data_IF_028405692777
#
_entry.id   IF_028405692777
#
_cell.length_a   1.000
_cell.length_b   1.000
_cell.length_c   1.000
_cell.angle_alpha   90.00
_cell.angle_beta   90.00
_cell.angle_gamma   90.00
#
_symmetry.space_group_name_H-M   'P 1'
#
loop_
_entity.id
_entity.type
_entity.pdbx_description
1 polymer ?
#
# COMPACT_ATOMS: atom_id res chain seq x y z
N UNK A 1 -5.65 -22.57 -5.19
CA UNK A 1 -6.08 -21.08 -3.78
C UNK A 1 -5.83 -21.80 -2.83
N UNK A 2 -4.74 -21.69 -2.32
CA UNK A 2 -4.61 -22.46 -0.60
C UNK A 2 -5.11 -21.71 -0.01
N UNK A 3 -5.32 -20.67 0.46
CA UNK A 3 -6.31 -19.44 1.26
C UNK A 3 -7.03 -18.32 0.58
N UNK A 4 -8.48 -19.34 0.36
CA UNK A 4 -9.50 -18.56 -1.14
C UNK A 4 -10.15 -16.94 -0.17
N UNK A 5 -10.18 -16.92 1.07
CA UNK A 5 -10.84 -15.88 1.71
C UNK A 5 -9.29 -15.37 2.72
N UNK A 6 -7.87 -15.62 2.62
CA UNK A 6 -6.71 -14.73 3.24
C UNK A 6 -6.77 -15.35 4.92
N UNK A 7 -7.43 -16.54 5.02
CA UNK A 7 -8.09 -16.69 6.73
C UNK A 7 -7.57 -17.98 6.77
N UNK A 8 -6.48 -18.77 6.17
CA UNK A 8 -6.05 -19.84 6.30
C UNK A 8 -4.20 -19.98 5.69
N UNK A 9 -3.77 -20.78 6.52
CA UNK A 9 -2.40 -20.73 6.73
C UNK A 9 -1.88 -21.42 5.75
N UNK A 10 -1.36 -20.82 4.42
CA UNK A 10 -0.96 -21.89 3.36
C UNK A 10 0.63 -22.74 3.51
N UNK A 11 1.24 -23.35 2.89
CA UNK A 11 2.11 -23.65 3.28
C UNK A 11 3.26 -22.67 3.65
N UNK A 12 4.53 -23.33 4.76
CA UNK A 12 5.25 -22.57 4.90
C UNK A 12 6.21 -21.70 3.98
N UNK A 13 6.47 -22.57 2.60
CA UNK A 13 7.15 -22.68 1.54
C UNK A 13 6.57 -20.93 0.43
N UNK A 14 5.43 -20.93 0.86
CA UNK A 14 4.09 -19.88 -0.29
C UNK A 14 4.79 -18.53 0.85
N UNK A 15 5.30 -18.79 1.40
CA UNK A 15 5.60 -17.09 2.60
C UNK A 15 6.97 -17.20 2.03
N UNK A 16 7.79 -17.38 2.14
CA UNK A 16 9.14 -17.75 1.39
C UNK A 16 9.10 -16.98 0.28
N UNK A 17 8.54 -17.69 -0.55
CA UNK A 17 8.17 -17.19 -1.75
C UNK A 17 7.67 -15.94 -2.01
N UNK A 18 6.71 -15.83 -1.42
CA UNK A 18 6.54 -14.27 -1.37
C UNK A 18 7.68 -13.17 -1.06
N UNK A 19 8.01 -13.54 0.20
CA UNK A 19 9.45 -12.40 0.72
C UNK A 19 10.45 -12.40 -0.04
N UNK A 20 10.99 -13.79 -1.01
CA UNK A 20 11.97 -13.59 -1.91
C UNK A 20 11.30 -12.86 -3.31
N UNK A 21 9.81 -13.43 -3.90
CA UNK A 21 9.62 -12.27 -5.05
C UNK A 21 9.59 -11.03 -4.39
N UNK A 22 9.33 -10.35 -3.24
CA UNK A 22 9.01 -8.73 -2.90
C UNK A 22 10.02 -8.08 -3.11
N UNK A 23 11.23 -9.29 -2.14
CA UNK A 23 13.30 -8.46 -2.38
C UNK A 23 13.68 -8.85 -3.58
N UNK A 24 12.70 -9.28 -4.99
CA UNK A 24 13.59 -8.73 -6.17
C UNK A 24 12.80 -8.19 -6.82
N UNK A 25 11.19 -7.64 -6.66
CA UNK A 25 10.40 -6.67 -7.09
C UNK A 25 11.30 -5.69 -6.41
N UNK A 26 11.46 -5.22 -6.02
CA UNK A 26 12.01 -4.23 -4.97
C UNK A 26 13.90 -3.50 -4.93
N UNK A 27 14.23 -4.71 -5.97
CA UNK A 27 15.40 -4.45 -6.42
C UNK A 27 15.11 -4.10 -7.85
N UNK A 28 14.88 -4.87 -8.24
CA UNK A 28 14.55 -4.75 -9.98
C UNK A 28 13.79 -3.14 -10.14
N UNK A 29 13.00 -2.77 -9.86
CA UNK A 29 12.54 -1.60 -9.33
C UNK A 29 13.25 -0.74 -9.20
N UNK A 30 14.35 -0.48 -8.24
CA UNK A 30 15.22 0.40 -8.03
C UNK A 30 16.24 0.20 -8.79
N UNK A 31 16.90 -0.74 -9.76
CA UNK A 31 17.75 -1.31 -10.65
C UNK A 31 17.17 -0.57 -12.08
N UNK A 32 16.19 -0.55 -12.66
CA UNK A 32 15.73 -0.03 -13.88
C UNK A 32 16.18 1.56 -14.06
N UNK A 33 15.79 2.38 -12.93
CA UNK A 33 15.85 3.74 -13.08
C UNK A 33 17.52 3.99 -13.18
N UNK A 34 17.86 3.43 -12.49
CA UNK A 34 19.36 3.63 -12.23
C UNK A 34 20.19 3.34 -14.06
N UNK A 35 19.63 2.09 -14.32
CA UNK A 35 19.87 1.50 -15.67
C UNK A 35 19.50 2.61 -16.55
N UNK A 36 18.65 2.90 -16.64
CA UNK A 36 17.65 4.10 -17.78
C UNK A 36 18.89 5.47 -17.75
N UNK A 37 19.15 5.90 -16.65
CA UNK A 37 20.10 7.14 -16.40
C UNK A 37 21.61 6.76 -16.81
N UNK A 38 21.88 5.69 -16.72
CA UNK A 38 23.43 5.02 -16.92
C UNK A 38 23.55 4.76 -18.74
N UNK A 39 22.23 4.61 -19.67
CA UNK A 39 22.01 3.83 -20.89
C UNK A 39 21.41 5.41 -21.60
N UNK A 40 21.16 6.63 -20.71
CA UNK A 40 20.47 7.81 -21.65
C UNK A 40 19.23 7.04 -22.20
N UNK A 41 18.62 6.64 -22.03
CA UNK A 41 17.33 6.23 -21.95
C UNK A 41 16.06 6.25 -21.14
N UNK A 42 16.09 7.21 -19.82
CA UNK A 42 15.02 8.11 -19.27
C UNK A 42 14.06 8.87 -20.35
N UNK A 43 12.90 8.43 -20.23
CA UNK A 43 11.61 8.95 -20.90
C UNK A 43 10.63 9.19 -19.40
N UNK A 44 9.99 9.95 -20.01
CA UNK A 44 8.29 10.09 -19.40
C UNK A 44 7.38 8.89 -19.39
N UNK A 45 7.84 8.52 -20.36
CA UNK A 45 6.41 7.60 -20.93
C UNK A 45 7.45 6.08 -19.80
N UNK A 46 8.74 5.84 -19.36
CA UNK A 46 9.19 4.97 -18.88
C UNK A 46 9.03 5.23 -17.39
N UNK A 47 8.51 6.53 -16.89
CA UNK A 47 8.65 6.98 -15.82
C UNK A 47 6.89 6.65 -15.04
N UNK A 48 6.16 6.96 -16.11
CA UNK A 48 4.55 6.68 -16.05
C UNK A 48 4.65 4.58 -15.78
N UNK A 49 5.31 4.17 -17.15
CA UNK A 49 4.91 2.87 -17.28
C UNK A 49 5.63 2.43 -15.13
N UNK A 50 6.74 2.58 -14.84
CA UNK A 50 7.32 2.95 -13.85
C UNK A 50 6.07 2.73 -12.34
N UNK A 51 5.44 3.82 -12.66
CA UNK A 51 5.19 3.81 -11.44
C UNK A 51 3.60 3.21 -11.77
N UNK A 52 3.10 3.34 -12.69
CA UNK A 52 1.82 2.33 -12.94
C UNK A 52 1.65 0.54 -12.51
N UNK A 53 3.22 0.25 -12.94
CA UNK A 53 3.49 -0.76 -12.13
C UNK A 53 3.67 -1.27 -10.63
N UNK A 54 4.03 -0.42 -9.84
CA UNK A 54 4.03 0.05 -8.35
C UNK A 54 2.43 0.80 -7.55
N UNK A 55 1.51 1.27 -8.69
CA UNK A 55 0.33 1.11 -8.56
C UNK A 55 -0.74 -0.33 -8.05
N UNK A 56 -0.14 -1.40 -9.15
CA UNK A 56 -0.65 -2.48 -9.34
C UNK A 56 0.24 -3.19 -8.06
N UNK A 57 1.36 -3.64 -7.99
CA UNK A 57 1.99 -3.90 -6.83
C UNK A 57 1.48 -3.73 -5.53
N UNK A 58 0.99 -2.20 -5.01
CA UNK A 58 0.14 -2.64 -4.12
C UNK A 58 -0.94 -3.44 -3.84
N UNK A 59 -2.10 -3.73 -4.73
CA UNK A 59 -2.81 -4.95 -5.00
C UNK A 59 -1.97 -6.14 -4.21
N UNK A 60 -1.41 -6.66 -5.19
CA UNK A 60 -0.65 -8.14 -5.08
C UNK A 60 0.23 -8.07 -3.83
N UNK A 61 0.92 -6.95 -3.31
CA UNK A 61 1.41 -7.08 -1.68
C UNK A 61 0.16 -6.95 -1.23
N UNK A 62 -0.54 -6.58 -0.96
CA UNK A 62 -2.00 -6.49 0.30
C UNK A 62 -2.10 -7.88 0.31
N UNK A 63 -2.33 -8.65 -1.07
CA UNK A 63 -2.93 -10.10 -0.96
C UNK A 63 -1.60 -11.08 -0.64
N UNK A 64 -0.93 -10.89 -0.81
CA UNK A 64 0.04 -11.44 -0.47
C UNK A 64 0.41 -11.77 1.31
N UNK A 65 0.49 -10.25 1.52
CA UNK A 65 1.18 -10.16 3.11
C UNK A 65 -0.35 -10.27 3.74
N UNK A 66 -1.72 -10.24 3.40
CA UNK A 66 -2.98 -10.71 4.33
C UNK A 66 -2.93 -11.91 4.86
N UNK A 67 -2.27 -13.02 2.75
CA UNK A 67 -2.42 -14.48 3.01
C UNK A 67 -1.52 -14.90 4.43
N UNK A 68 0.11 -14.19 4.24
CA UNK A 68 0.80 -14.25 5.56
C UNK A 68 0.33 -13.88 6.74
N UNK A 69 -0.54 -12.71 6.77
CA UNK A 69 -0.49 -12.57 8.07
C UNK A 69 -2.02 -12.97 8.46
N UNK A 70 -2.78 -13.79 8.24
CA UNK A 70 -4.17 -14.54 8.16
C UNK A 70 -5.10 -13.14 8.04
N UNK A 71 -5.24 -12.09 7.38
CA UNK A 71 -5.80 -10.82 7.75
C UNK A 71 -6.92 -10.79 6.98
N UNK A 72 -7.65 -11.71 6.33
CA UNK A 72 -8.91 -11.95 6.06
C UNK A 72 -9.54 -11.07 5.92
N UNK A 73 -10.82 -10.78 6.02
CA UNK A 73 -11.26 -9.04 5.53
C UNK A 73 -10.00 -7.96 5.80
N UNK A 74 -9.71 -7.97 6.78
CA UNK A 74 -8.89 -6.45 7.14
C UNK A 74 -7.61 -6.76 5.83
N UNK A 75 -7.27 -7.75 4.80
CA UNK A 75 -6.45 -7.41 3.80
C UNK A 75 -7.07 -6.10 3.17
N UNK A 76 -7.81 -5.71 2.98
CA UNK A 76 -8.65 -4.89 2.24
C UNK A 76 -8.25 -3.63 2.85
N UNK A 77 -8.20 -3.18 4.15
CA UNK A 77 -7.72 -2.67 5.04
C UNK A 77 -5.99 -2.26 4.75
N UNK A 78 -5.16 -3.72 4.26
CA UNK A 78 -3.51 -3.20 4.52
C UNK A 78 -3.37 -2.68 2.86
N UNK A 79 -4.66 -3.25 1.58
CA UNK A 79 -4.11 -1.99 0.18
C UNK A 79 -4.56 -0.57 0.69
N UNK A 80 -5.73 -0.17 1.27
CA UNK A 80 -5.93 0.69 2.21
C UNK A 80 -4.92 2.07 2.31
N UNK A 81 -3.77 1.21 3.12
CA UNK A 81 -3.11 2.25 3.92
C UNK A 81 -1.70 1.94 3.00
N UNK A 82 -1.60 1.42 1.97
CA UNK A 82 -0.61 1.58 0.40
C UNK A 82 -1.06 2.00 -0.18
N UNK A 83 -2.15 2.37 -0.76
CA UNK A 83 -2.72 2.98 -2.02
C UNK A 83 -2.95 4.63 -1.31
N UNK A 84 -3.49 4.84 -0.45
CA UNK A 84 -3.61 6.46 0.15
C UNK A 84 -2.46 6.90 -0.14
N UNK A 85 -1.21 6.63 0.70
CA UNK A 85 0.16 7.44 0.85
C UNK A 85 0.64 7.47 -1.17
N UNK A 86 0.36 6.53 -1.35
CA UNK A 86 1.08 6.33 -2.77
C UNK A 86 0.02 6.87 -3.71
N UNK A 87 -1.24 7.19 -3.58
CA UNK A 87 -1.88 8.63 -4.31
C UNK A 87 -1.45 9.73 -3.77
N UNK A 88 -1.68 9.96 -2.44
CA UNK A 88 -1.21 11.24 -1.86
C UNK A 88 0.44 11.63 -2.43
N UNK A 89 0.87 10.85 -2.94
CA UNK A 89 2.85 11.31 -3.15
C UNK A 89 2.39 11.41 -4.88
N UNK A 90 1.91 10.59 -5.50
CA UNK A 90 1.36 11.17 -6.76
C UNK A 90 0.57 12.61 -6.91
N UNK A 91 -0.25 12.86 -6.21
CA UNK A 91 -0.93 14.66 -6.29
C UNK A 91 0.28 15.39 -6.00
N UNK A 92 1.67 14.79 -4.50
CA UNK A 92 1.94 15.70 -4.06
C UNK A 92 3.14 15.70 -5.59
N UNK A 93 3.40 14.97 -6.89
CA UNK A 93 4.49 14.93 -7.36
C UNK A 93 4.31 15.88 -8.30
N UNK A 94 2.60 15.62 -8.91
CA UNK A 94 1.59 16.63 -9.80
C UNK A 94 2.15 18.21 -9.16
N UNK A 95 2.11 18.45 -8.07
CA UNK A 95 1.90 20.37 -7.92
C UNK A 95 3.51 20.35 -7.63
N UNK A 96 4.22 19.66 -7.04
CA UNK A 96 5.90 20.08 -6.69
C UNK A 96 7.00 19.99 -8.22
N UNK A 97 5.99 19.14 -8.69
CA UNK A 97 7.17 18.27 -10.48
C UNK A 97 8.73 17.58 -9.83
N UNK A 98 8.24 17.39 -8.84
CA UNK A 98 9.48 16.32 -8.31
C UNK A 98 9.30 15.38 -7.37
N UNK A 99 9.40 14.00 -7.59
CA UNK A 99 9.02 13.54 -6.44
C UNK A 99 10.14 13.24 -5.27
N UNK A 100 9.52 13.34 -4.04
CA UNK A 100 9.92 13.80 -3.03
C UNK A 100 10.54 12.76 -2.49
N UNK A 101 11.69 12.13 -2.52
CA UNK A 101 12.24 10.84 -1.84
C UNK A 101 12.81 11.19 -1.20
N UNK A 102 12.62 11.28 0.70
CA UNK A 102 13.43 11.58 1.23
C UNK A 102 14.29 9.68 1.52
N UNK A 103 15.66 9.90 2.57
CA UNK A 103 16.04 8.64 2.74
C UNK A 103 15.44 7.68 3.09
N UNK A 104 14.22 7.83 4.19
CA UNK A 104 13.34 7.33 4.44
C UNK A 104 12.53 7.61 3.63
N UNK A 105 11.41 6.83 2.87
CA UNK A 105 10.71 7.32 1.94
C UNK A 105 9.23 6.61 2.42
N UNK A 106 9.16 5.38 2.69
CA UNK A 106 7.86 5.16 2.95
C UNK A 106 8.12 4.40 2.43
N UNK A 107 7.69 3.93 1.06
CA UNK A 107 8.12 2.86 0.20
C UNK A 107 9.31 1.64 0.39
N UNK A 108 10.26 2.11 0.67
CA UNK A 108 11.37 1.52 0.69
C UNK A 108 11.45 0.75 1.90
N UNK A 109 11.34 1.16 3.03
CA UNK A 109 11.27 0.51 4.26
C UNK A 109 10.43 -0.25 4.36
N UNK A 110 8.41 0.52 3.69
CA UNK A 110 7.56 -0.69 4.23
C UNK A 110 7.80 -2.26 3.06
N UNK A 111 7.80 -1.82 2.01
CA UNK A 111 8.63 -2.89 1.02
C UNK A 111 9.57 -3.87 1.75
N UNK A 112 10.85 -3.19 2.66
CA UNK A 112 11.43 -3.92 3.44
C UNK A 112 10.92 -4.58 4.31
N UNK A 113 10.15 -4.06 5.49
CA UNK A 113 9.17 -4.33 6.50
C UNK A 113 8.69 -5.81 6.26
N UNK A 114 7.55 -5.33 4.71
CA UNK A 114 6.91 -6.51 4.64
C UNK A 114 7.79 -7.90 3.91
N UNK A 115 8.54 -8.10 3.08
CA UNK A 115 9.30 -9.00 2.99
C UNK A 115 10.38 -9.60 4.34
N UNK A 116 10.94 -9.28 4.90
CA UNK A 116 11.10 -9.20 6.69
C UNK A 116 10.04 -10.08 7.19
N UNK A 117 8.82 -10.07 6.99
CA UNK A 117 7.52 -10.26 8.08
C UNK A 117 7.55 -11.32 7.12
N UNK A 118 7.25 -11.67 5.77
CA UNK A 118 7.40 -12.95 4.94
C UNK A 118 8.15 -14.08 5.67
N UNK A 119 9.36 -13.92 5.49
CA UNK A 119 10.84 -14.72 5.57
C UNK A 119 10.36 -15.14 7.11
N UNK A 120 9.99 -14.05 8.30
CA UNK A 120 10.08 -14.28 9.42
C UNK A 120 8.49 -15.43 9.64
N UNK A 121 7.47 -15.15 8.99
CA UNK A 121 6.42 -15.94 9.04
C UNK A 121 6.46 -17.31 8.17
N UNK A 122 7.74 -17.63 7.42
CA UNK A 122 7.58 -18.53 7.05
C UNK A 122 8.72 -19.59 8.22
N UNK A 123 9.41 -19.12 9.03
CA UNK A 123 9.99 -19.28 10.45
C UNK A 123 9.00 -19.77 11.36
N UNK A 124 8.02 -18.45 11.91
CA UNK A 124 7.10 -18.87 12.61
C UNK A 124 5.60 -19.53 12.39
N UNK A 125 5.39 -19.28 11.49
CA UNK A 125 4.43 -19.87 11.22
C UNK A 125 3.37 -18.68 10.86
N UNK A 126 2.20 -18.85 10.85
CA UNK A 126 1.22 -17.34 9.94
C UNK A 126 0.48 -17.09 11.34
N UNK A 127 0.11 -17.95 11.85
CA UNK A 127 -0.77 -18.13 13.35
C UNK A 127 -0.20 -17.42 14.22
N UNK A 128 0.95 -17.10 14.14
CA UNK A 128 1.65 -16.14 15.09
C UNK A 128 1.04 -14.37 15.07
N UNK A 129 0.50 -14.37 13.56
CA UNK A 129 -0.06 -12.97 13.07
C UNK A 129 -1.49 -12.57 13.53
N UNK A 130 -2.35 -14.25 14.12
CA UNK A 130 -3.63 -13.90 14.33
C UNK A 130 -3.56 -14.19 16.17
N UNK A 131 -3.05 -14.56 16.23
CA UNK A 131 -2.42 -14.58 18.24
C UNK A 131 -2.47 -13.12 18.75
N UNK A 132 -3.02 -13.24 20.01
CA UNK A 132 -3.15 -11.54 21.19
C UNK A 132 -1.67 -11.38 20.92
N UNK A 133 -1.46 -9.64 20.70
CA UNK A 133 -0.32 -8.90 20.52
C UNK A 133 0.52 -9.47 21.61
N UNK A 134 -0.03 -9.88 22.94
CA UNK A 134 0.59 -9.86 24.33
C UNK A 134 1.69 -11.16 24.08
N UNK A 135 0.84 -12.29 23.36
CA UNK A 135 1.46 -13.39 23.18
C UNK A 135 2.49 -13.49 21.96
N UNK A 136 2.54 -12.58 21.05
CA UNK A 136 3.26 -11.70 19.84
C UNK A 136 4.64 -11.04 20.72
N UNK A 137 4.59 -10.55 21.85
CA UNK A 137 5.16 -9.78 22.03
C UNK A 137 5.37 -8.98 23.38
N UNK A 138 5.82 -10.44 24.66
CA UNK A 138 5.36 -10.22 25.45
C UNK A 138 5.64 -9.14 26.63
N UNK A 139 6.68 -8.30 26.09
CA UNK A 139 6.92 -6.97 26.50
C UNK A 139 6.23 -5.91 26.26
N UNK A 140 5.31 -6.27 25.81
CA UNK A 140 4.05 -5.07 25.43
C UNK A 140 3.21 -5.57 26.26
N UNK A 141 3.13 -6.70 27.73
CA UNK A 141 2.35 -6.78 28.18
C UNK A 141 1.95 -5.54 29.21
N UNK A 142 2.89 -5.36 29.61
CA UNK A 142 2.75 -3.73 30.72
C UNK A 142 1.66 -2.93 29.82
N UNK A 143 1.20 -2.92 28.63
CA UNK A 143 -0.03 -1.99 28.11
C UNK A 143 -1.42 -2.00 28.07
N UNK A 144 -2.25 -1.76 29.11
CA UNK A 144 -3.35 -2.50 29.30
C UNK A 144 -4.41 -2.68 27.86
N UNK A 145 -4.22 -1.72 26.77
CA UNK A 145 -5.41 -1.59 25.82
C UNK A 145 -4.88 -2.39 24.51
N UNK A 146 -3.93 -3.12 25.01
CA UNK A 146 -3.14 -3.75 23.84
C UNK A 146 -3.13 -5.10 24.24
N UNK A 147 -3.82 -5.53 25.00
CA UNK A 147 -3.82 -7.29 25.69
C UNK A 147 -5.00 -8.03 24.49
N UNK A 148 -5.83 -7.26 24.17
CA UNK A 148 -6.83 -8.07 23.41
C UNK A 148 -7.02 -7.94 21.89
N UNK A 149 -6.31 -7.17 21.54
CA UNK A 149 -6.28 -6.90 19.91
C UNK A 149 -5.26 -8.16 18.95
N UNK A 150 -5.33 -8.62 18.13
CA UNK A 150 -4.94 -9.67 17.75
C UNK A 150 -3.56 -9.09 16.88
N UNK A 151 -2.69 -9.52 16.54
CA UNK A 151 -1.41 -9.12 16.32
C UNK A 151 -1.64 -8.45 15.10
N UNK A 152 -2.06 -8.79 13.90
CA UNK A 152 -2.18 -8.64 12.55
C UNK A 152 -3.02 -7.35 12.52
N UNK A 153 -3.97 -7.24 13.20
CA UNK A 153 -4.77 -5.97 13.97
C UNK A 153 -4.03 -4.87 14.21
N UNK A 154 -3.37 -5.36 15.54
CA UNK A 154 -2.45 -3.97 15.64
C UNK A 154 -1.10 -3.38 14.95
N UNK A 155 -0.59 -4.08 14.23
CA UNK A 155 0.42 -4.02 13.42
C UNK A 155 -0.48 -2.68 11.89
N UNK A 156 -1.35 -3.75 11.80
CA UNK A 156 -2.56 -2.24 10.90
C UNK A 156 -2.64 -1.20 11.68
N UNK A 157 -2.90 -0.69 12.65
CA UNK A 157 -3.52 0.59 13.47
C UNK A 157 -2.04 1.12 13.72
N UNK A 158 -0.67 0.30 13.99
CA UNK A 158 0.16 1.03 14.33
C UNK A 158 0.93 1.55 12.57
N UNK A 159 0.78 0.78 11.90
CA UNK A 159 1.58 1.36 10.34
C UNK A 159 -0.28 2.78 9.93
N UNK A 160 -1.61 2.59 10.41
CA UNK A 160 -2.17 3.85 10.24
C UNK A 160 -1.56 4.94 10.85
N UNK A 161 -1.14 4.67 12.51
CA UNK A 161 -0.83 5.79 13.38
C UNK A 161 0.58 6.38 13.22
N UNK A 162 1.75 5.76 12.54
CA UNK A 162 3.16 6.15 12.23
C UNK A 162 3.54 6.18 10.92
N UNK A 163 3.15 5.48 9.94
CA UNK A 163 3.43 5.40 9.04
C UNK A 163 2.24 6.63 8.17
N UNK A 164 0.68 5.91 7.60
CA UNK A 164 0.14 6.81 6.73
C UNK A 164 -0.06 8.25 7.14
N UNK A 165 -0.42 8.17 8.45
CA UNK A 165 -0.86 9.51 8.81
C UNK A 165 0.13 10.56 8.60
N UNK A 166 1.68 10.69 9.26
CA UNK A 166 2.70 11.22 8.96
C UNK A 166 2.51 11.76 7.61
N UNK A 167 2.54 10.59 6.49
CA UNK A 167 2.93 10.60 4.89
C UNK A 167 2.08 11.54 4.39
N UNK A 168 0.62 11.29 5.05
CA UNK A 168 -0.25 12.69 4.47
C UNK A 168 -0.47 13.38 4.91
N UNK A 169 -0.18 14.08 5.99
CA UNK A 169 0.40 15.59 6.71
C UNK A 169 1.34 15.82 5.93
N UNK A 170 2.51 15.36 5.32
CA UNK A 170 3.69 15.82 4.86
C UNK A 170 3.29 15.80 3.16
N UNK A 171 2.39 15.26 2.89
CA UNK A 171 2.14 15.64 1.30
C UNK A 171 1.52 16.74 1.31
N UNK A 172 0.16 16.53 1.83
CA UNK A 172 -0.68 18.16 2.10
C UNK A 172 0.45 19.61 2.60
N UNK A 173 0.97 19.00 3.43
CA UNK A 173 1.93 20.17 3.43
C UNK A 173 2.52 20.72 2.68
N UNK A 174 3.16 19.84 1.69
CA UNK A 174 4.07 20.35 0.42
C UNK A 174 3.16 21.08 -0.71
N UNK A 175 2.46 20.03 -0.78
CA UNK A 175 1.45 20.62 -1.65
C UNK A 175 0.35 21.85 -1.69
N UNK A 176 0.65 22.22 -0.36
CA UNK A 176 0.04 23.29 0.42
C UNK A 176 1.50 24.53 -0.03
N UNK A 177 2.19 24.66 0.74
CA UNK A 177 3.51 25.40 0.28
C UNK A 177 3.23 25.94 -1.60
N UNK A 178 3.57 25.00 -2.56
CA UNK A 178 3.57 25.21 -3.91
C UNK A 178 2.22 25.85 -3.62
N UNK A 179 0.73 25.27 -3.51
CA UNK A 179 -0.16 26.03 -3.80
C UNK A 179 -0.03 27.32 -3.84
N UNK A 180 0.13 28.10 -2.51
CA UNK A 180 0.07 28.99 -1.83
C UNK A 180 1.37 29.73 -2.53
N UNK A 181 2.30 29.43 -2.86
CA UNK A 181 3.21 30.51 -3.54
C UNK A 181 2.75 30.37 -4.51
N UNK A 182 2.45 29.79 -5.44
CA UNK A 182 1.75 29.57 -6.78
C UNK A 182 -0.09 30.64 -6.58
N UNK A 183 -0.50 31.25 -5.98
CA UNK A 183 -1.59 31.84 -5.71
C UNK A 183 -2.50 31.04 -5.75
N UNK A 184 -2.73 29.69 -5.73
CA UNK A 184 -3.79 28.66 -5.97
C UNK A 184 -4.49 28.11 -5.19
N UNK A 185 -5.73 27.67 -5.65
CA UNK A 185 -6.53 27.07 -4.70
C UNK A 185 -6.56 26.20 -3.95
N UNK A 186 -6.33 25.98 -2.54
CA UNK A 186 -5.61 24.45 -2.08
C UNK A 186 -7.37 23.69 -2.17
N UNK A 187 -8.43 24.27 -2.07
CA UNK A 187 -9.69 23.56 -2.52
C UNK A 187 -9.73 22.75 -3.93
N UNK A 188 -8.88 23.38 -4.62
CA UNK A 188 -9.15 22.78 -6.61
C UNK A 188 -8.00 21.39 -6.25
N UNK A 189 -6.65 21.84 -5.53
CA UNK A 189 -6.27 21.20 -5.38
C UNK A 189 -6.51 19.70 -5.35
N UNK A 190 -7.43 19.95 -3.46
CA UNK A 190 -7.93 18.40 -2.55
C UNK A 190 -8.57 18.06 -4.27
N UNK A 191 -9.86 18.84 -4.41
CA UNK A 191 -10.94 18.40 -5.54
C UNK A 191 -10.19 17.21 -6.65
N UNK A 192 -8.59 17.21 -6.70
CA UNK A 192 -8.24 16.44 -7.58
C UNK A 192 -8.20 15.09 -7.09
N UNK A 193 -8.00 15.01 -5.65
CA UNK A 193 -8.18 13.47 -5.00
C UNK A 193 -9.86 13.01 -5.29
N UNK A 194 -10.84 13.47 -5.85
CA UNK A 194 -12.24 13.31 -5.95
C UNK A 194 -12.29 12.04 -6.60
N UNK A 195 -11.60 11.45 -7.90
CA UNK A 195 -11.73 9.96 -8.89
C UNK A 195 -11.73 8.64 -7.71
N UNK A 196 -10.25 9.28 -7.16
CA UNK A 196 -10.14 8.24 -5.62
C UNK A 196 -10.56 8.07 -4.57
N UNK A 197 -11.20 9.26 -3.81
CA UNK A 197 -12.59 9.36 -3.22
C UNK A 197 -13.60 8.67 -3.53
N UNK A 198 -14.29 8.61 -4.94
CA UNK A 198 -15.09 8.17 -5.25
C UNK A 198 -14.94 6.23 -5.74
N UNK A 199 -13.72 6.00 -6.10
CA UNK A 199 -13.35 4.61 -5.86
C UNK A 199 -13.39 3.90 -4.73
N UNK A 200 -12.74 4.07 -4.17
CA UNK A 200 -12.62 3.92 -2.48
C UNK A 200 -14.25 3.77 -1.73
N UNK A 201 -14.75 5.23 -1.46
CA UNK A 201 -16.11 4.96 -1.33
C UNK A 201 -17.00 4.11 -1.54
N UNK A 202 -17.16 4.10 -3.24
CA UNK A 202 -18.13 3.20 -3.83
C UNK A 202 -17.68 1.84 -3.55
N UNK A 203 -16.79 1.06 -3.66
CA UNK A 203 -16.18 0.08 -3.11
C UNK A 203 -16.54 -0.61 -1.75
N UNK A 204 -16.56 0.48 -0.48
CA UNK A 204 -16.98 0.02 1.02
C UNK A 204 -18.62 0.40 0.41
N UNK A 205 -19.09 1.26 0.00
CA UNK A 205 -20.78 1.80 -0.12
C UNK A 205 -21.47 -0.01 -0.60
N UNK A 206 -20.47 -0.37 -1.99
CA UNK A 206 -20.77 -1.69 -2.17
C UNK A 206 -20.58 -2.93 -1.48
N UNK A 207 -20.19 -2.93 -0.65
CA UNK A 207 -19.86 -3.91 0.20
C UNK A 207 -20.94 -4.09 1.47
N UNK A 208 -20.92 -2.79 1.66
CA UNK A 208 -21.95 -2.54 2.40
C UNK A 208 -23.32 -3.10 2.03
N UNK A 209 -23.49 -2.45 1.46
CA UNK A 209 -25.32 -2.93 0.22
C UNK A 209 -25.14 -4.27 0.05
N UNK A 210 -24.10 -5.10 -0.32
CA UNK A 210 -24.02 -6.60 -1.42
C UNK A 210 -24.32 -7.48 0.32
N UNK A 211 -25.69 -8.12 -0.67
CA UNK A 211 -25.28 -9.18 0.52
C UNK A 211 -24.67 -10.61 0.72
N UNK A 212 -23.56 -10.79 -0.41
CA UNK A 212 -22.65 -11.33 -0.11
C UNK A 212 -21.78 -10.87 0.48
N UNK A 213 -21.46 -9.94 0.75
CA UNK A 213 -20.04 -9.84 1.76
C UNK A 213 -18.89 -9.72 0.98
N UNK A 214 -18.79 -9.04 -0.05
CA UNK A 214 -17.81 -8.98 -1.25
C UNK A 214 -16.53 -9.00 -0.45
N UNK A 215 -16.00 -8.10 0.38
CA UNK A 215 -14.65 -8.16 0.62
C UNK A 215 -14.87 -9.50 2.00
N UNK A 216 -15.71 -10.10 2.76
CA UNK A 216 -14.88 -11.03 3.03
C UNK A 216 -15.39 -12.43 2.43
N UNK A 217 -15.88 -12.59 1.65
CA UNK A 217 -16.20 -13.85 0.96
C UNK A 217 -14.95 -13.76 -0.15
N UNK A 218 -14.90 -12.59 -0.95
CA UNK A 218 -13.75 -13.00 -2.42
C UNK A 218 -13.40 -11.54 -2.04
N UNK A 219 -12.19 -11.64 -1.10
CA UNK A 219 -11.27 -10.42 -1.17
C UNK A 219 -10.51 -10.72 -2.23
N UNK A 220 -10.02 -11.22 -2.72
CA UNK A 220 -8.67 -11.73 -4.16
C UNK A 220 -9.34 -10.58 -4.90
N UNK A 221 -10.93 -11.36 -5.39
CA UNK A 221 -11.51 -10.60 -6.38
C UNK A 221 -11.51 -8.91 -6.40
N UNK A 222 -12.08 -8.73 -4.91
CA UNK A 222 -12.57 -7.32 -4.37
C UNK A 222 -11.14 -6.50 -4.56
N UNK A 223 -10.01 -6.87 -4.16
CA UNK A 223 -8.23 -6.40 -3.86
C UNK A 223 -7.87 -6.49 -5.11
N UNK A 224 -7.88 -7.18 -6.06
CA UNK A 224 -7.52 -7.14 -7.42
C UNK A 224 -8.29 -6.20 -8.30
N UNK A 225 -9.74 -6.07 -8.13
CA UNK A 225 -11.05 -5.54 -9.05
C UNK A 225 -10.16 -3.86 -8.83
N UNK A 226 -10.47 -3.73 -7.35
CA UNK A 226 -10.51 -2.14 -7.10
C UNK A 226 -8.71 -1.89 -7.42
N UNK A 227 -8.10 -2.80 -7.30
CA UNK A 227 -6.42 -2.71 -7.40
C UNK A 227 -5.75 -2.09 -8.58
N UNK A 228 -6.71 -3.17 -9.81
CA UNK A 228 -6.29 -2.61 -11.34
C UNK A 228 -7.29 -1.16 -11.60
N UNK A 229 -8.56 -1.01 -11.04
CA UNK A 229 -9.26 0.18 -11.35
C UNK A 229 -8.08 1.59 -10.88
N UNK A 230 -7.66 0.91 -9.61
CA UNK A 230 -6.49 2.14 -8.75
C UNK A 230 -5.28 2.47 -9.74
N UNK A 231 -4.89 1.07 -10.20
CA UNK A 231 -3.63 1.51 -10.93
C UNK A 231 -4.25 2.63 -12.43
N UNK A 232 -5.20 2.15 -12.77
CA UNK A 232 -5.63 3.21 -13.66
C UNK A 232 -6.25 4.51 -13.70
N UNK A 233 -6.52 4.63 -12.77
CA UNK A 233 -6.31 6.31 -11.93
C UNK A 233 -5.14 6.73 -11.89
N UNK A 234 -4.38 6.07 -11.36
CA UNK A 234 -2.91 6.31 -11.53
C UNK A 234 -2.12 6.76 -12.70
N UNK A 235 -2.18 5.72 -13.69
CA UNK A 235 -1.91 6.08 -15.03
C UNK A 235 -2.23 7.49 -15.84
N UNK A 236 -3.75 7.17 -15.37
CA UNK A 236 -5.01 8.63 -16.06
C UNK A 236 -4.16 10.11 -15.42
N UNK A 237 -3.65 9.97 -14.14
CA UNK A 237 -4.02 11.25 -13.51
C UNK A 237 -2.04 11.42 -13.72
N UNK A 238 -0.98 10.66 -14.33
CA UNK A 238 0.05 10.81 -14.11
C UNK A 238 0.36 10.83 -15.92
N UNK A 239 -0.56 11.00 -16.98
CA UNK A 239 -0.30 10.86 -17.92
C UNK A 239 -1.42 12.15 -18.47
N UNK A 240 -2.13 12.87 -17.61
CA UNK A 240 -2.09 14.31 -17.62
C UNK A 240 -1.30 15.07 -17.40
N UNK A 241 -0.67 14.87 -16.53
CA UNK A 241 0.99 15.52 -15.88
C UNK A 241 1.73 15.51 -17.40
N UNK A 242 2.28 14.23 -17.30
CA UNK A 242 3.33 14.16 -18.59
C UNK A 242 2.57 15.22 -20.17
N UNK A 243 1.47 15.31 -20.43
CA UNK A 243 1.05 15.99 -21.43
C UNK A 243 0.61 17.35 -21.40
N UNK A 244 0.67 17.77 -20.46
CA UNK A 244 0.04 19.45 -19.91
C UNK A 244 1.10 19.98 -19.55
#
# INVERSE_FOLDING_TARGET
IYSPRLDLSPPRWVHFAHGLLLFLYQTFDAVDGKQARRTNSSSPLGELFDHGCDALACALEALAFGNTALCARSTFWFWVISAIPFYGATWEHYFTNTLILPAINGPTEGLMLIYVAHFFTAIVGAEWWAQQLGKSLPFLNWVPFLHGIPTNRAVLFLMIAFAVIPTIIFNVQNVYKVVQARNGSMLLALAMLYPFAVLLGGVVVWDYLSPSDLIGNYPYLVILGTGLAFGFLVFDELDFFFNN
#
